data_IF_649147645862
#
_entry.id   IF_649147645862
#
_cell.length_a   1.000
_cell.length_b   1.000
_cell.length_c   1.000
_cell.angle_alpha   90.00
_cell.angle_beta   90.00
_cell.angle_gamma   90.00
#
_symmetry.space_group_name_H-M   'P 1'
#
loop_
_entity.id
_entity.type
_entity.pdbx_description
1 polymer ?
#
# COMPACT_ATOMS: atom_id res chain seq x y z
N UNK A 1 11.98 -26.63 73.47
CA UNK A 1 12.51 -28.24 74.18
C UNK A 1 12.74 -28.60 72.61
N UNK A 2 13.08 -29.92 72.74
CA UNK A 2 15.17 -29.31 72.42
C UNK A 2 15.10 -29.74 70.81
N UNK A 3 16.09 -29.48 70.72
CA UNK A 3 17.50 -29.13 69.18
C UNK A 3 17.68 -31.08 69.14
N UNK A 4 18.04 -31.23 67.81
CA UNK A 4 19.88 -31.93 67.67
C UNK A 4 20.36 -31.11 66.53
N UNK A 5 21.48 -30.94 66.56
CA UNK A 5 22.66 -30.76 65.62
C UNK A 5 22.93 -32.22 65.40
N UNK A 6 23.09 -32.55 63.87
CA UNK A 6 24.58 -33.39 63.89
C UNK A 6 25.37 -32.35 62.36
N UNK A 7 26.51 -32.43 62.60
CA UNK A 7 27.54 -32.19 61.66
C UNK A 7 28.53 -33.39 61.39
N UNK A 8 28.42 -33.53 59.93
CA UNK A 8 30.06 -34.33 60.00
C UNK A 8 29.94 -33.67 58.09
N UNK A 9 31.37 -32.97 58.00
CA UNK A 9 32.47 -33.43 57.42
C UNK A 9 32.48 -33.56 55.83
N UNK A 10 33.27 -32.95 55.41
CA UNK A 10 34.74 -32.85 54.15
C UNK A 10 34.61 -33.87 53.53
N UNK A 11 35.04 -34.17 52.34
CA UNK A 11 36.28 -34.80 51.20
C UNK A 11 36.37 -33.83 50.34
N UNK A 12 37.18 -33.33 50.01
CA UNK A 12 37.66 -32.21 48.63
C UNK A 12 38.65 -33.64 47.95
N UNK A 13 37.90 -33.19 46.67
CA UNK A 13 39.02 -34.21 45.87
C UNK A 13 39.10 -32.66 44.41
N UNK A 14 40.13 -32.50 44.27
CA UNK A 14 40.47 -31.57 43.13
C UNK A 14 40.95 -32.45 42.10
N UNK A 15 39.97 -31.99 40.90
CA UNK A 15 40.43 -32.61 39.59
C UNK A 15 40.59 -31.32 38.71
N UNK A 16 41.63 -31.00 38.42
CA UNK A 16 42.33 -30.18 36.99
C UNK A 16 41.78 -30.78 35.54
N UNK A 17 40.88 -30.00 34.96
CA UNK A 17 40.66 -30.13 33.47
C UNK A 17 40.22 -28.94 32.56
N UNK A 18 41.45 -28.83 32.06
CA UNK A 18 41.78 -27.29 31.19
C UNK A 18 40.30 -27.91 29.98
N UNK A 19 39.28 -26.96 30.42
CA UNK A 19 38.51 -26.88 28.59
C UNK A 19 38.83 -25.43 28.37
N UNK A 20 39.20 -25.45 27.15
CA UNK A 20 38.90 -24.33 26.36
C UNK A 20 37.98 -23.75 26.42
N UNK A 21 37.54 -22.12 26.80
CA UNK A 21 36.83 -21.15 26.35
C UNK A 21 36.39 -21.20 24.67
N UNK A 22 35.84 -22.32 23.74
CA UNK A 22 35.30 -21.60 22.73
C UNK A 22 34.39 -20.24 22.91
N UNK A 23 34.97 -19.19 23.09
CA UNK A 23 34.55 -17.92 22.53
C UNK A 23 33.13 -17.84 21.71
N UNK A 24 32.14 -18.33 21.84
CA UNK A 24 30.89 -18.18 20.56
C UNK A 24 30.98 -16.94 19.94
N UNK A 25 31.60 -16.24 18.85
CA UNK A 25 31.74 -15.26 18.08
C UNK A 25 29.95 -14.83 17.72
N UNK A 26 28.82 -13.98 18.31
CA UNK A 26 27.81 -13.90 17.84
C UNK A 26 28.13 -13.25 16.36
N UNK A 27 27.09 -13.83 15.30
CA UNK A 27 27.02 -13.31 14.04
C UNK A 27 26.74 -12.04 14.05
N UNK A 28 27.88 -11.33 13.46
CA UNK A 28 27.75 -9.99 13.03
C UNK A 28 26.99 -9.66 12.28
N UNK A 29 25.61 -8.68 12.34
CA UNK A 29 24.65 -8.92 11.45
C UNK A 29 24.97 -7.75 10.03
N UNK A 30 25.34 -9.14 9.26
CA UNK A 30 25.92 -8.56 8.24
C UNK A 30 25.57 -7.18 7.37
N UNK A 31 25.39 -5.86 7.11
CA UNK A 31 25.08 -5.06 6.12
C UNK A 31 25.24 -5.84 4.53
N UNK A 32 25.87 -6.82 4.84
CA UNK A 32 25.38 -7.49 3.25
C UNK A 32 24.62 -8.03 2.45
N UNK A 33 23.72 -8.62 3.56
CA UNK A 33 22.45 -9.23 2.94
C UNK A 33 21.39 -8.07 2.45
N UNK A 34 20.77 -6.91 3.04
CA UNK A 34 20.78 -5.75 2.17
C UNK A 34 21.20 -5.21 0.87
N UNK A 35 22.49 -5.34 0.79
CA UNK A 35 22.89 -4.71 0.06
C UNK A 35 22.81 -6.18 -1.74
N UNK A 36 22.72 -7.21 -1.06
CA UNK A 36 22.44 -8.41 -2.43
C UNK A 36 21.22 -8.26 -2.43
N UNK A 37 20.19 -7.98 -1.80
CA UNK A 37 18.50 -7.49 -2.00
C UNK A 37 18.75 -6.53 -2.69
N UNK A 38 19.07 -5.37 -2.78
CA UNK A 38 18.79 -4.11 -3.09
C UNK A 38 19.35 -4.17 -5.12
N UNK A 39 20.35 -5.47 -5.12
CA UNK A 39 20.80 -5.27 -6.57
C UNK A 39 19.41 -6.31 -7.39
N UNK A 40 18.73 -7.11 -6.77
CA UNK A 40 17.57 -7.69 -7.49
C UNK A 40 16.72 -7.27 -8.25
N UNK A 41 16.55 -5.45 -8.06
CA UNK A 41 15.62 -4.73 -8.80
C UNK A 41 16.42 -3.75 -9.37
N UNK A 42 15.79 -3.69 -10.70
CA UNK A 42 16.03 -2.29 -11.54
C UNK A 42 14.91 -1.17 -11.01
N UNK A 43 15.33 -0.35 -11.37
CA UNK A 43 14.44 1.18 -10.98
C UNK A 43 14.73 1.44 -12.48
N UNK A 44 13.59 1.97 -13.39
CA UNK A 44 13.07 2.39 -14.39
C UNK A 44 12.40 3.47 -14.50
N UNK A 45 12.36 4.63 -15.07
CA UNK A 45 11.98 5.68 -15.55
C UNK A 45 10.55 5.92 -16.16
N UNK A 46 9.79 6.14 -15.71
CA UNK A 46 8.78 6.03 -16.93
C UNK A 46 8.45 7.45 -17.24
N UNK A 47 9.17 8.13 -16.80
CA UNK A 47 9.11 10.21 -17.36
C UNK A 47 7.85 10.63 -16.58
N UNK A 48 7.01 11.43 -17.50
CA UNK A 48 6.38 12.38 -17.47
C UNK A 48 5.17 12.92 -18.19
N UNK A 49 4.45 13.68 -18.25
CA UNK A 49 3.39 14.10 -19.75
C UNK A 49 4.25 15.40 -20.18
N UNK A 50 5.50 15.68 -19.79
CA UNK A 50 6.20 16.90 -19.65
C UNK A 50 6.09 17.96 -18.47
N UNK A 51 5.29 17.28 -17.67
CA UNK A 51 5.27 18.44 -16.57
C UNK A 51 6.57 17.21 -15.61
N UNK A 52 6.58 18.74 -14.34
CA UNK A 52 8.13 18.60 -13.28
C UNK A 52 7.72 17.07 -12.33
N UNK A 53 6.22 16.06 -12.33
CA UNK A 53 5.91 15.18 -11.47
C UNK A 53 4.85 14.23 -12.42
N UNK A 54 5.30 13.28 -12.13
CA UNK A 54 4.21 12.02 -12.12
C UNK A 54 4.40 11.15 -11.21
N UNK A 55 3.39 9.99 -10.91
CA UNK A 55 3.16 8.89 -9.76
C UNK A 55 2.20 7.61 -10.70
N UNK A 56 2.55 6.37 -10.87
CA UNK A 56 2.22 5.69 -10.91
C UNK A 56 1.24 4.42 -9.59
N UNK A 57 0.39 4.30 -10.00
CA UNK A 57 -0.44 4.36 -9.00
C UNK A 57 -1.00 2.49 -9.27
N UNK A 58 -1.19 2.35 -10.13
CA UNK A 58 -1.49 0.53 -10.50
C UNK A 58 -0.92 0.10 -11.94
N UNK A 59 -0.54 -1.29 -11.92
CA UNK A 59 -0.10 -2.24 -13.16
C UNK A 59 -0.61 -3.56 -13.28
N UNK A 60 -1.27 -3.36 -14.30
CA UNK A 60 -1.81 -4.72 -14.73
C UNK A 60 -1.12 -6.00 -14.77
N UNK A 61 -1.14 -7.30 -15.75
CA UNK A 61 -0.75 -8.28 -15.59
C UNK A 61 0.41 -8.39 -17.06
N UNK A 62 -0.26 -7.54 -17.83
CA UNK A 62 0.37 -7.30 -19.15
C UNK A 62 1.84 -6.00 -18.83
N UNK A 63 1.76 -5.64 -17.49
CA UNK A 63 2.67 -4.46 -17.56
C UNK A 63 2.32 -3.04 -17.86
N UNK A 64 0.97 -2.85 -18.32
CA UNK A 64 0.66 -1.71 -18.40
C UNK A 64 0.46 -1.05 -16.91
N UNK A 65 0.55 0.35 -17.03
CA UNK A 65 1.07 1.38 -16.02
C UNK A 65 0.07 2.31 -15.87
N UNK A 66 -0.21 2.92 -14.69
CA UNK A 66 -1.86 3.81 -14.70
C UNK A 66 -1.27 4.47 -13.29
N UNK A 67 -1.67 5.86 -13.19
CA UNK A 67 -1.31 6.66 -12.82
C UNK A 67 -1.87 8.68 -13.24
N UNK A 68 -0.97 9.33 -12.47
CA UNK A 68 -1.52 11.05 -12.90
C UNK A 68 -0.21 11.28 -13.24
N UNK A 69 0.17 12.06 -13.46
CA UNK A 69 1.38 13.01 -14.53
C UNK A 69 0.68 14.80 -14.73
N UNK A 70 1.33 15.74 -14.29
CA UNK A 70 1.40 17.15 -14.57
C UNK A 70 2.02 17.08 -16.05
N UNK A 71 0.88 18.25 -16.51
CA UNK A 71 1.37 18.46 -17.94
C UNK A 71 2.06 19.55 -18.02
N UNK A 72 2.93 19.84 -19.01
CA UNK A 72 3.93 20.81 -19.31
C UNK A 72 3.49 22.33 -19.32
N UNK A 73 4.17 22.81 -18.79
CA UNK A 73 3.68 24.89 -18.36
C UNK A 73 2.53 24.73 -17.73
N UNK A 74 1.60 23.90 -16.99
CA UNK A 74 0.25 23.96 -16.42
C UNK A 74 0.83 23.58 -15.02
N UNK A 75 -0.46 24.16 -14.20
CA UNK A 75 -0.31 23.00 -12.76
C UNK A 75 -1.74 21.83 -13.33
N UNK A 76 -2.11 21.69 -13.67
CA UNK A 76 -3.14 21.05 -14.26
C UNK A 76 -2.30 19.22 -14.20
N UNK A 77 -2.73 17.97 -14.01
CA UNK A 77 -2.42 16.90 -13.98
C UNK A 77 -3.77 15.91 -14.63
N UNK A 78 -2.92 15.00 -15.09
CA UNK A 78 -4.26 13.97 -16.35
C UNK A 78 -3.68 12.60 -15.78
N UNK A 79 -4.84 11.91 -15.84
CA UNK A 79 -4.28 9.92 -15.39
C UNK A 79 -3.59 10.30 -16.95
N UNK A 80 -2.66 8.96 -16.53
CA UNK A 80 -1.69 8.23 -17.76
C UNK A 80 -2.15 7.12 -17.91
N UNK A 81 -1.68 6.52 -19.23
CA UNK A 81 -1.67 5.10 -19.41
C UNK A 81 0.04 5.20 -19.99
N UNK A 82 0.77 3.95 -19.32
CA UNK A 82 1.99 4.07 -19.94
C UNK A 82 1.92 2.45 -20.39
N UNK A 83 2.76 2.49 -21.76
CA UNK A 83 2.89 0.89 -22.12
C UNK A 83 3.91 1.21 -22.79
N UNK A 84 4.54 -0.21 -23.05
CA UNK A 84 6.14 -0.20 -24.02
C UNK A 84 6.65 0.74 -24.08
N UNK A 85 6.72 1.88 -23.22
CA UNK A 85 7.66 2.97 -23.04
C UNK A 85 6.86 4.17 -23.84
N UNK A 86 5.71 4.22 -23.75
CA UNK A 86 5.00 5.11 -23.86
C UNK A 86 4.11 5.61 -23.24
N UNK A 87 4.29 6.60 -22.52
CA UNK A 87 3.29 7.37 -21.79
C UNK A 87 2.26 8.12 -22.76
N UNK A 88 0.71 7.70 -22.62
CA UNK A 88 -0.75 8.41 -22.97
C UNK A 88 -1.16 9.24 -22.08
N UNK A 89 -1.65 10.44 -22.23
CA UNK A 89 -2.77 11.21 -21.49
C UNK A 89 -4.13 10.52 -22.02
N UNK A 90 -5.12 10.20 -20.88
CA UNK A 90 -6.26 9.65 -20.83
C UNK A 90 -6.95 10.91 -20.71
N UNK A 91 -7.04 12.13 -20.71
CA UNK A 91 -7.84 13.82 -21.07
C UNK A 91 -8.85 13.29 -19.27
N UNK A 92 -9.67 14.34 -19.61
CA UNK A 92 -10.29 14.44 -18.19
C UNK A 92 -11.99 14.75 -19.34
N UNK A 93 -12.82 14.37 -18.11
CA UNK A 93 -14.44 15.03 -18.44
C UNK A 93 -14.18 16.29 -19.28
N UNK A 94 -15.18 16.73 -20.25
CA UNK A 94 -15.74 17.99 -20.70
C UNK A 94 -16.11 18.96 -19.28
N UNK A 95 -15.01 20.24 -19.60
CA UNK A 95 -14.47 21.14 -18.42
C UNK A 95 -14.05 21.41 -17.39
N UNK A 96 -13.48 19.81 -17.04
CA UNK A 96 -12.11 19.10 -16.41
C UNK A 96 -10.73 19.77 -16.51
N UNK A 97 -9.90 20.17 -15.35
CA UNK A 97 -8.86 20.59 -15.48
C UNK A 97 -8.01 19.15 -14.76
N UNK A 98 -8.08 18.58 -14.31
CA UNK A 98 -7.24 17.19 -13.48
C UNK A 98 -8.12 15.74 -13.68
N UNK A 99 -7.63 14.86 -13.93
CA UNK A 99 -7.70 13.63 -13.55
C UNK A 99 -6.79 12.87 -12.84
N UNK A 100 -6.75 11.56 -12.76
CA UNK A 100 -6.33 11.03 -11.95
C UNK A 100 -6.23 9.19 -11.99
N UNK A 101 -5.69 8.22 -12.87
CA UNK A 101 -6.03 6.83 -12.84
C UNK A 101 -5.21 5.97 -11.32
N UNK A 102 -6.09 5.37 -11.03
CA UNK A 102 -6.08 4.70 -9.34
C UNK A 102 -5.71 3.19 -9.67
N UNK A 103 -6.57 2.48 -10.74
CA UNK A 103 -6.61 1.16 -10.90
C UNK A 103 -7.07 0.87 -12.46
N UNK A 104 -6.09 -0.51 -13.15
CA UNK A 104 -6.34 -1.06 -14.19
C UNK A 104 -6.45 -2.22 -13.85
N UNK A 105 -7.76 -2.84 -14.93
CA UNK A 105 -7.76 -4.44 -14.65
C UNK A 105 -6.96 -5.29 -16.04
N UNK A 106 -7.02 -6.36 -15.72
CA UNK A 106 -6.41 -7.46 -17.01
C UNK A 106 -6.78 -7.00 -18.68
N UNK A 107 -7.85 -6.45 -18.08
CA UNK A 107 -8.58 -6.24 -19.69
C UNK A 107 -8.03 -4.73 -20.70
N UNK A 108 -7.57 -3.82 -19.51
CA UNK A 108 -6.78 -2.71 -19.85
C UNK A 108 -8.21 -1.80 -19.41
N UNK A 109 -9.09 -1.92 -18.70
CA UNK A 109 -10.04 -0.84 -18.21
C UNK A 109 -9.53 -0.39 -16.92
N UNK A 110 -9.65 1.01 -17.06
CA UNK A 110 -9.11 1.66 -16.10
C UNK A 110 -9.44 2.99 -15.44
N UNK A 111 -9.63 2.53 -14.03
CA UNK A 111 -10.37 3.18 -13.05
C UNK A 111 -9.91 4.98 -12.57
N UNK A 112 -10.26 5.77 -12.06
CA UNK A 112 -9.97 7.09 -10.95
C UNK A 112 -11.30 8.01 -10.58
N UNK A 113 -10.49 9.08 -10.92
CA UNK A 113 -11.38 10.48 -10.89
C UNK A 113 -10.93 10.95 -11.86
N UNK A 114 -12.35 12.18 -12.72
CA UNK A 114 -11.92 13.87 -13.33
C UNK A 114 -12.73 14.56 -13.06
N UNK A 115 -12.23 15.77 -12.67
CA UNK A 115 -12.21 17.04 -12.47
C UNK A 115 -13.31 18.23 -13.12
N UNK A 116 -14.34 18.57 -12.93
CA UNK A 116 -15.31 19.75 -12.65
C UNK A 116 -16.18 19.28 -11.89
N UNK A 117 -15.62 18.76 -10.90
CA UNK A 117 -16.08 18.09 -9.00
C UNK A 117 -15.63 16.54 -9.57
N UNK A 118 -14.93 15.98 -7.81
CA UNK A 118 -14.31 14.73 -8.12
C UNK A 118 -15.41 13.73 -8.56
N UNK A 119 -15.23 13.33 -9.72
CA UNK A 119 -16.60 12.20 -9.97
C UNK A 119 -15.47 11.01 -10.27
N UNK A 120 -16.10 10.14 -10.04
CA UNK A 120 -15.04 9.13 -10.70
C UNK A 120 -16.16 8.43 -11.78
N UNK A 121 -14.67 7.78 -12.33
CA UNK A 121 -15.05 7.81 -13.69
C UNK A 121 -14.08 6.02 -14.27
N UNK A 122 -14.13 5.63 -15.74
CA UNK A 122 -13.83 4.83 -16.40
C UNK A 122 -13.29 5.34 -17.87
N UNK A 123 -12.06 4.99 -17.84
CA UNK A 123 -11.50 4.82 -19.06
C UNK A 123 -11.45 3.16 -20.06
N UNK A 124 -12.41 3.29 -21.00
CA UNK A 124 -12.55 1.65 -21.88
C UNK A 124 -12.38 1.94 -22.77
N UNK A 125 -11.08 1.12 -23.75
CA UNK A 125 -11.01 1.69 -25.35
C UNK A 125 -10.87 3.00 -25.60
N UNK A 126 -10.39 3.92 -25.19
CA UNK A 126 -10.71 5.43 -25.58
C UNK A 126 -11.66 6.35 -24.80
N UNK A 127 -12.50 5.37 -24.28
CA UNK A 127 -13.97 6.12 -24.00
C UNK A 127 -13.72 6.45 -22.04
N UNK A 128 -13.84 7.82 -22.03
CA UNK A 128 -14.06 8.26 -21.10
C UNK A 128 -15.58 8.45 -20.28
N UNK A 129 -15.98 7.82 -19.52
CA UNK A 129 -17.50 7.80 -19.03
C UNK A 129 -17.35 8.20 -17.19
N UNK A 130 -18.23 8.74 -16.99
CA UNK A 130 -18.66 8.86 -15.80
C UNK A 130 -19.58 7.99 -14.89
N UNK A 131 -18.87 7.17 -14.00
CA UNK A 131 -19.60 6.11 -13.44
C UNK A 131 -20.68 7.24 -12.41
N UNK A 132 -22.61 6.77 -12.79
CA UNK A 132 -23.05 7.36 -12.89
C UNK A 132 -23.61 7.09 -11.02
N UNK A 133 -23.46 7.95 -10.07
CA UNK A 133 -23.51 7.65 -8.74
C UNK A 133 -24.89 8.85 -8.88
N UNK A 134 -26.10 8.32 -8.57
CA UNK A 134 -27.47 8.92 -8.47
C UNK A 134 -27.53 10.40 -7.21
N UNK A 135 -26.98 10.53 -6.82
CA UNK A 135 -26.30 11.88 -5.90
C UNK A 135 -25.35 12.58 -6.66
N UNK A 136 -25.65 13.69 -6.74
CA UNK A 136 -24.38 14.63 -7.44
C UNK A 136 -23.37 15.04 -6.42
N UNK A 137 -22.78 13.71 -5.47
CA UNK A 137 -22.05 13.58 -4.56
C UNK A 137 -20.21 13.52 -5.27
N UNK A 138 -19.33 14.07 -4.92
CA UNK A 138 -18.13 14.03 -5.08
C UNK A 138 -17.67 12.33 -5.03
N UNK A 139 -16.96 11.44 -6.02
CA UNK A 139 -16.76 10.29 -6.08
C UNK A 139 -15.12 9.90 -6.39
N UNK A 140 -15.02 8.87 -6.11
CA UNK A 140 -13.32 8.52 -6.24
C UNK A 140 -13.31 6.82 -6.74
N UNK A 141 -12.91 6.39 -7.95
CA UNK A 141 -13.29 4.75 -8.02
C UNK A 141 -11.39 4.78 -7.85
N UNK A 142 -11.61 3.58 -6.75
CA UNK A 142 -10.18 3.09 -6.27
C UNK A 142 -9.58 2.15 -6.89
N UNK A 143 -9.95 1.32 -7.39
CA UNK A 143 -9.86 -0.15 -7.88
C UNK A 143 -11.13 -0.75 -8.75
N UNK A 144 -10.58 -1.49 -9.27
CA UNK A 144 -11.38 -2.22 -10.68
C UNK A 144 -10.93 -4.42 -10.67
N UNK A 145 -12.40 -4.33 -10.52
CA UNK A 145 -11.46 -6.46 -10.18
C UNK A 145 -11.75 -6.47 -12.11
N UNK A 146 -11.08 -7.70 -12.32
CA UNK A 146 -10.73 -8.68 -13.47
C UNK A 146 -12.58 -9.13 -14.05
N UNK A 147 -13.57 -8.57 -13.53
CA UNK A 147 -15.25 -8.55 -13.71
C UNK A 147 -15.17 -7.74 -14.12
N UNK A 148 -15.00 -6.69 -13.70
CA UNK A 148 -15.35 -5.30 -14.25
C UNK A 148 -16.08 -4.68 -12.78
N UNK A 149 -15.83 -4.74 -11.64
CA UNK A 149 -16.70 -4.11 -10.48
C UNK A 149 -15.56 -3.68 -10.31
N UNK A 150 -15.91 -2.31 -9.54
CA UNK A 150 -15.50 -1.16 -9.69
C UNK A 150 -15.77 -0.29 -7.96
N UNK A 151 -14.69 -0.40 -6.99
CA UNK A 151 -14.62 0.28 -5.79
C UNK A 151 -14.14 1.74 -5.79
N UNK A 152 -14.83 2.32 -4.42
CA UNK A 152 -14.43 3.23 -3.99
C UNK A 152 -15.07 4.21 -3.07
N UNK A 153 -15.03 5.75 -2.99
CA UNK A 153 -15.99 6.56 -1.81
C UNK A 153 -17.01 7.44 -2.70
N UNK A 154 -18.05 7.66 -2.23
CA UNK A 154 -18.91 8.72 -2.85
C UNK A 154 -19.28 9.79 -1.50
N UNK A 155 -19.28 11.24 -1.49
CA UNK A 155 -19.79 11.87 -0.54
C UNK A 155 -18.82 13.02 -0.34
N UNK A 156 -19.13 13.46 0.74
CA UNK A 156 -17.78 14.87 1.37
C UNK A 156 -17.70 14.99 2.63
N UNK A 157 -16.78 15.10 3.74
CA UNK A 157 -16.51 15.52 4.84
C UNK A 157 -17.30 14.23 5.90
N UNK A 158 -17.94 14.44 6.52
CA UNK A 158 -18.32 13.25 7.63
C UNK A 158 -19.59 12.22 6.79
N UNK A 159 -20.00 12.11 5.53
CA UNK A 159 -20.82 11.31 4.94
C UNK A 159 -20.16 11.07 3.75
N UNK A 160 -19.05 10.62 4.06
CA UNK A 160 -18.33 9.50 2.69
C UNK A 160 -18.31 8.33 3.13
N UNK A 161 -18.98 7.89 1.67
CA UNK A 161 -19.48 6.18 1.82
C UNK A 161 -18.50 5.24 1.12
N UNK A 162 -18.25 4.14 1.26
CA UNK A 162 -17.57 3.22 0.46
C UNK A 162 -18.87 2.58 -0.46
N UNK A 163 -18.64 2.21 -1.89
CA UNK A 163 -19.62 1.80 -2.72
C UNK A 163 -18.24 0.49 -3.48
N UNK A 164 -19.63 0.28 -4.06
CA UNK A 164 -19.40 -1.17 -5.27
C UNK A 164 -20.55 -1.33 -5.56
N UNK A 165 -19.61 -0.33 -7.56
CA UNK A 165 -20.45 -0.34 -8.49
C UNK A 165 -20.09 -1.74 -9.48
N UNK A 166 -21.50 -2.32 -9.59
CA UNK A 166 -21.56 -3.46 -11.35
C UNK A 166 -22.62 -3.15 -12.22
N UNK A 167 -22.02 -2.96 -13.17
CA UNK A 167 -22.67 -3.00 -14.75
C UNK A 167 -24.27 -2.27 -14.34
N UNK A 168 -23.30 -1.08 -13.81
CA UNK A 168 -24.52 0.33 -13.78
C UNK A 168 -24.93 0.78 -12.65
N UNK A 169 -25.30 -0.29 -11.77
CA UNK A 169 -25.71 -0.18 -9.78
C UNK A 169 -24.63 -0.08 -9.38
N UNK A 170 -24.73 1.32 -8.47
CA UNK A 170 -23.99 1.47 -7.53
C UNK A 170 -24.69 1.19 -5.74
N UNK A 171 -23.99 0.32 -4.72
CA UNK A 171 -24.26 -0.54 -3.82
C UNK A 171 -23.22 0.03 -2.64
N UNK A 172 -23.63 1.33 -1.65
CA UNK A 172 -23.39 1.72 -1.10
C UNK A 172 -23.06 0.32 0.54
N UNK A 173 -21.92 0.23 0.85
CA UNK A 173 -21.20 -1.05 1.13
C UNK A 173 -21.39 -1.05 2.94
N UNK A 174 -22.04 0.82 3.38
CA UNK A 174 -22.09 0.25 5.04
C UNK A 174 -20.79 0.84 5.32
N UNK A 175 -20.54 0.97 6.81
CA UNK A 175 -19.87 1.13 7.60
C UNK A 175 -20.19 0.48 9.07
N UNK A 176 -18.82 0.51 10.12
CA UNK A 176 -18.64 -0.14 11.21
C UNK A 176 -20.20 0.54 12.21
N UNK A 177 -20.11 1.53 11.67
CA UNK A 177 -21.02 2.00 12.98
C UNK A 177 -22.42 2.99 12.24
N UNK A 178 -22.92 2.80 10.94
CA UNK A 178 -23.87 2.27 10.21
C UNK A 178 -23.38 3.64 9.91
N UNK A 179 -25.10 4.60 9.15
CA UNK A 179 -24.68 5.81 8.26
C UNK A 179 -24.38 6.64 8.49
N UNK A 180 -23.74 7.11 9.61
CA UNK A 180 -23.50 8.62 10.54
C UNK A 180 -21.92 8.38 10.37
N UNK A 181 -21.35 7.53 9.92
CA UNK A 181 -19.59 7.36 10.11
C UNK A 181 -18.90 7.26 8.75
N UNK A 182 -17.92 7.03 8.81
CA UNK A 182 -17.17 7.39 7.23
C UNK A 182 -16.62 6.05 6.78
N UNK A 183 -16.59 5.64 5.65
CA UNK A 183 -16.01 4.37 5.13
C UNK A 183 -15.51 4.64 3.53
N UNK A 184 -14.29 4.06 3.63
CA UNK A 184 -13.65 4.26 2.25
C UNK A 184 -13.42 2.79 1.61
N UNK A 185 -13.89 2.46 0.37
CA UNK A 185 -12.61 1.12 -0.23
C UNK A 185 -12.02 1.75 -1.12
N UNK A 186 -10.54 0.29 -0.99
CA UNK A 186 -9.79 1.06 -1.23
C UNK A 186 -9.13 -0.01 -2.56
N UNK A 187 -9.76 -1.11 -2.46
CA UNK A 187 -9.30 -2.50 -3.57
C UNK A 187 -10.39 -3.66 -3.23
N UNK A 188 -10.46 -4.46 -4.52
CA UNK A 188 -11.11 -5.49 -4.53
C UNK A 188 -10.33 -6.80 -5.30
N UNK A 189 -10.74 -7.72 -4.48
CA UNK A 189 -10.15 -9.05 -5.44
C UNK A 189 -11.16 -9.68 -6.30
N UNK A 190 -10.35 -10.78 -6.94
CA UNK A 190 -11.32 -11.19 -8.38
C UNK A 190 -12.55 -11.82 -7.61
N UNK A 191 -12.56 -12.59 -6.38
CA UNK A 191 -13.66 -13.12 -5.57
C UNK A 191 -14.53 -12.54 -5.42
N UNK A 192 -14.86 -10.77 -5.51
CA UNK A 192 -15.73 -9.68 -4.91
C UNK A 192 -15.80 -9.23 -3.45
N UNK A 193 -14.43 -9.72 -2.78
CA UNK A 193 -14.22 -9.14 -1.31
C UNK A 193 -13.44 -7.81 -1.48
N UNK A 194 -14.37 -7.06 -0.87
CA UNK A 194 -13.68 -4.99 -0.75
C UNK A 194 -12.82 -4.83 0.57
N UNK A 195 -12.02 -4.53 0.45
CA UNK A 195 -11.22 -3.78 1.55
C UNK A 195 -10.96 -1.81 1.97
N UNK A 196 -10.72 -1.71 2.94
CA UNK A 196 -10.90 -0.42 3.23
C UNK A 196 -10.17 0.27 4.61
N UNK A 197 -11.24 1.27 5.16
CA UNK A 197 -11.28 1.44 5.82
C UNK A 197 -12.88 1.86 6.29
N UNK A 198 -13.32 2.06 7.84
CA UNK A 198 -14.74 2.62 8.33
C UNK A 198 -14.44 3.05 10.24
N UNK A 199 -15.06 3.95 10.18
CA UNK A 199 -14.86 4.69 11.49
C UNK A 199 -16.11 3.57 12.31
N UNK A 200 -15.78 3.72 14.17
CA UNK A 200 -16.47 2.92 14.84
C UNK A 200 -17.46 3.88 15.11
N UNK A 201 -18.24 4.10 15.88
CA UNK A 201 -18.91 4.63 16.89
C UNK A 201 -18.17 5.53 17.63
N UNK A 202 -17.36 4.67 17.84
CA UNK A 202 -16.28 5.24 18.94
C UNK A 202 -15.38 6.44 18.54
N UNK A 203 -15.39 6.48 16.84
CA UNK A 203 -14.66 7.44 16.33
C UNK A 203 -13.20 7.23 15.58
N UNK A 204 -12.78 5.86 16.16
CA UNK A 204 -11.39 5.30 15.90
C UNK A 204 -11.69 4.50 14.34
N UNK A 205 -10.54 4.66 14.00
CA UNK A 205 -10.65 4.15 12.22
C UNK A 205 -10.05 3.06 12.25
N UNK A 206 -10.88 2.19 11.91
CA UNK A 206 -9.88 0.59 11.33
C UNK A 206 -10.20 0.03 10.12
N UNK A 207 -8.86 -0.55 9.81
CA UNK A 207 -9.70 -1.60 8.05
C UNK A 207 -10.14 -2.46 8.75
N UNK A 208 -11.46 -2.66 7.46
CA UNK A 208 -12.59 -3.35 6.76
C UNK A 208 -12.13 -4.54 5.88
N UNK A 209 -12.90 -5.68 6.24
CA UNK A 209 -13.51 -6.25 4.93
C UNK A 209 -14.65 -6.44 4.80
N UNK A 210 -15.39 -6.16 3.48
CA UNK A 210 -16.31 -6.26 3.44
C UNK A 210 -16.73 -7.53 2.18
N UNK A 211 -17.33 -8.68 2.60
CA UNK A 211 -17.67 -9.82 2.16
C UNK A 211 -19.01 -10.55 1.90
N UNK A 212 -19.59 -10.41 0.81
CA UNK A 212 -21.21 -11.08 1.14
C UNK A 212 -22.16 -10.30 1.88
N UNK A 213 -22.22 -8.92 1.64
CA UNK A 213 -22.75 -8.17 2.61
C UNK A 213 -22.48 -7.59 3.97
N UNK A 214 -21.47 -8.38 4.47
CA UNK A 214 -21.26 -8.68 5.92
C UNK A 214 -20.07 -7.52 6.12
N UNK A 215 -19.88 -6.73 6.62
CA UNK A 215 -18.24 -5.73 7.20
C UNK A 215 -17.40 -6.69 8.63
N UNK A 216 -16.77 -6.99 8.20
CA UNK A 216 -15.62 -7.76 9.81
C UNK A 216 -14.37 -6.36 9.87
N UNK A 217 -14.21 -5.84 10.66
CA UNK A 217 -13.80 -4.98 11.57
C UNK A 217 -12.38 -5.90 11.47
N UNK A 218 -10.81 -5.52 11.15
CA UNK A 218 -10.29 -6.42 11.40
C UNK A 218 -8.74 -6.19 12.45
N UNK A 219 -9.19 -5.15 13.32
CA UNK A 219 -9.03 -4.36 14.07
C UNK A 219 -7.21 -3.97 13.66
N UNK A 220 -6.33 -3.99 14.81
CA UNK A 220 -5.11 -2.15 14.82
C UNK A 220 -3.83 -3.91 15.17
N UNK A 221 -2.52 -3.29 15.03
CA UNK A 221 -1.66 -3.37 15.44
C UNK A 221 -1.56 -3.07 17.53
N UNK A 222 -2.36 -2.59 17.78
CA UNK A 222 -2.70 -2.06 19.50
C UNK A 222 -2.76 -0.64 19.70
N UNK A 223 -2.69 0.02 18.41
CA UNK A 223 -3.12 1.43 18.55
C UNK A 223 -4.85 1.82 18.21
N UNK A 224 -5.17 2.83 17.87
CA UNK A 224 -6.43 3.31 18.12
C UNK A 224 -6.86 3.54 16.41
N UNK A 225 -6.27 2.88 15.16
CA UNK A 225 -6.33 3.01 14.14
C UNK A 225 -5.30 2.36 13.21
N UNK A 226 -6.41 1.32 11.94
CA UNK A 226 -5.78 0.89 10.71
C UNK A 226 -6.78 1.45 9.88
N UNK A 227 -5.88 0.57 8.53
CA UNK A 227 -6.38 1.24 7.30
C UNK A 227 -5.93 0.38 6.18
N UNK A 228 -7.01 -0.54 5.21
CA UNK A 228 -6.46 -1.77 4.48
C UNK A 228 -6.29 -1.00 3.31
N UNK A 229 -5.07 -1.11 2.39
CA UNK A 229 -4.64 -0.75 1.19
C UNK A 229 -4.53 -1.79 -0.13
N UNK A 230 -4.68 -3.05 -0.02
CA UNK A 230 -4.80 -3.81 -0.72
C UNK A 230 -4.94 -5.32 -0.02
N UNK A 231 -5.86 -6.00 -1.15
CA UNK A 231 -6.08 -7.70 -0.56
C UNK A 231 -5.76 -8.32 -2.05
N UNK A 232 -5.38 -9.43 -1.25
CA UNK A 232 -5.18 -10.42 -2.91
C UNK A 232 -6.07 -11.70 -2.67
N UNK A 233 -5.47 -12.23 -4.26
CA UNK A 233 -6.17 -13.67 -4.39
C UNK A 233 -6.98 -14.29 -3.71
N UNK A 234 -6.27 -14.60 -2.53
CA UNK A 234 -6.27 -15.65 -1.83
C UNK A 234 -7.41 -15.24 -0.12
N UNK A 235 -7.48 -13.79 -0.69
CA UNK A 235 -7.87 -13.04 0.92
C UNK A 235 -7.22 -12.32 2.18
N UNK A 236 -5.76 -12.66 1.67
CA UNK A 236 -5.01 -11.94 2.19
C UNK A 236 -4.83 -10.26 2.13
N UNK A 237 -5.28 -9.57 3.43
CA UNK A 237 -5.42 -7.94 3.71
C UNK A 237 -3.80 -7.21 3.81
N UNK A 238 -3.26 -6.01 3.14
CA UNK A 238 -1.95 -5.75 3.56
C UNK A 238 -2.83 -4.51 3.91
N UNK A 239 -1.98 -3.27 4.36
CA UNK A 239 -2.20 -1.79 4.60
C UNK A 239 -1.27 -1.35 5.86
N UNK A 240 -1.83 -0.61 6.75
CA UNK A 240 -1.02 0.46 7.89
C UNK A 240 -1.66 0.25 9.25
N UNK A 241 -0.92 0.03 10.40
CA UNK A 241 -1.74 0.23 11.66
C UNK A 241 -0.50 1.10 12.69
N UNK A 242 -1.53 1.48 13.52
CA UNK A 242 -1.14 2.01 14.91
C UNK A 242 -0.59 0.76 15.44
N UNK A 243 0.53 0.80 16.10
CA UNK A 243 1.22 0.17 17.47
C UNK A 243 0.82 0.55 18.29
N UNK A 244 0.82 -0.27 19.43
CA UNK A 244 0.52 0.37 20.95
C UNK A 244 1.28 1.66 21.57
N UNK A 245 2.44 1.48 20.72
CA UNK A 245 3.60 2.69 20.99
C UNK A 245 3.60 3.71 20.39
N UNK A 246 1.96 3.90 19.51
CA UNK A 246 2.09 4.60 18.28
C UNK A 246 2.45 5.06 17.18
N UNK A 247 3.65 3.97 17.28
CA UNK A 247 4.45 4.35 15.40
C UNK A 247 3.44 3.61 14.26
N UNK A 248 3.74 4.03 13.01
CA UNK A 248 2.65 3.61 12.23
C UNK A 248 3.42 1.91 11.39
N UNK A 249 3.21 0.63 11.09
CA UNK A 249 3.58 -0.67 10.66
C UNK A 249 2.74 -1.19 9.66
N UNK A 250 3.50 -1.34 8.74
CA UNK A 250 3.08 -2.04 7.70
C UNK A 250 2.19 -3.64 8.08
N UNK A 251 1.15 -3.92 7.54
CA UNK A 251 0.63 -5.09 8.40
C UNK A 251 0.14 -6.47 7.15
N UNK A 252 0.29 -7.38 7.75
CA UNK A 252 -0.71 -8.44 6.45
C UNK A 252 -1.58 -8.81 7.51
N UNK A 253 -2.57 -9.01 7.29
CA UNK A 253 -3.85 -9.88 8.17
C UNK A 253 -4.26 -11.05 6.73
N UNK A 254 -4.28 -12.29 7.68
CA UNK A 254 -5.20 -13.34 7.06
C UNK A 254 -5.25 -14.06 8.63
N UNK A 255 -6.47 -14.99 8.07
CA UNK A 255 -7.19 -15.71 8.75
C UNK A 255 -7.65 -15.18 10.02
N UNK A 256 -7.98 -14.00 10.27
CA UNK A 256 -8.28 -13.39 11.34
C UNK A 256 -7.04 -12.99 12.42
N UNK A 257 -5.69 -13.14 11.72
CA UNK A 257 -4.63 -12.40 12.65
C UNK A 257 -4.09 -11.48 11.68
N UNK A 258 -3.65 -10.22 12.27
CA UNK A 258 -3.32 -8.90 12.05
C UNK A 258 -1.71 -9.24 12.67
N UNK A 259 -0.61 -9.10 11.53
CA UNK A 259 0.77 -9.48 11.61
C UNK A 259 1.86 -8.46 11.49
N UNK A 260 2.35 -7.70 12.40
CA UNK A 260 3.36 -6.57 11.47
C UNK A 260 4.02 -6.87 10.83
N UNK A 261 5.14 -6.26 9.95
CA UNK A 261 5.59 -6.33 8.92
C UNK A 261 7.16 -5.80 9.19
N UNK A 262 7.21 -4.75 9.90
CA UNK A 262 8.41 -3.86 10.40
C UNK A 262 8.65 -2.93 9.97
N UNK A 263 9.73 -2.69 9.92
CA UNK A 263 10.12 -1.06 9.65
C UNK A 263 11.55 -1.16 8.79
N UNK A 264 11.82 -1.84 9.20
CA UNK A 264 13.55 -1.61 9.03
C UNK A 264 14.57 -0.43 9.81
N UNK A 265 13.80 -0.54 11.04
CA UNK A 265 14.87 0.27 12.35
C UNK A 265 14.04 1.92 11.96
N UNK A 266 13.13 1.85 11.09
CA UNK A 266 13.19 3.78 10.72
C UNK A 266 11.35 3.17 11.61
N UNK A 267 10.63 4.67 11.77
CA UNK A 267 9.47 5.00 13.01
C UNK A 267 7.99 4.61 11.90
N UNK A 268 8.16 4.23 10.66
CA UNK A 268 7.32 4.21 9.72
C UNK A 268 7.64 2.80 8.60
N UNK A 269 6.32 2.34 8.67
CA UNK A 269 6.31 1.47 7.59
C UNK A 269 4.26 1.67 6.88
N UNK A 270 4.64 1.43 5.54
CA UNK A 270 3.07 1.43 5.06
C UNK A 270 3.26 0.09 3.52
N UNK A 271 2.56 -0.58 3.63
CA UNK A 271 2.00 -1.45 2.90
C UNK A 271 0.81 -0.86 1.52
N UNK A 272 1.18 -0.95 0.61
CA UNK A 272 -0.09 -0.44 -0.37
C UNK A 272 -0.58 -1.25 -1.11
N UNK A 273 0.30 -2.43 -1.59
CA UNK A 273 -0.36 -3.80 -2.83
C UNK A 273 0.32 -4.97 -2.06
N UNK A 274 -0.27 -6.01 -2.58
CA UNK A 274 -0.56 -7.36 -2.45
C UNK A 274 -0.55 -8.08 -3.71
N UNK A 275 0.35 -8.96 -4.17
CA UNK A 275 -0.04 -10.54 -5.05
C UNK A 275 -0.20 -11.17 -4.75
N UNK A 276 -0.72 -12.41 -5.95
CA UNK A 276 -0.96 -13.69 -5.48
C UNK A 276 -0.28 -14.87 -4.59
N UNK A 277 1.15 -14.53 -5.03
CA UNK A 277 2.92 -14.53 -4.69
C UNK A 277 2.55 -14.32 -3.09
N UNK A 278 2.26 -13.04 -2.18
CA UNK A 278 2.35 -12.91 -0.81
C UNK A 278 3.35 -11.89 -0.88
N UNK A 279 3.63 -11.57 -2.06
CA UNK A 279 4.74 -10.09 -1.89
C UNK A 279 3.89 -8.95 -1.92
N UNK A 280 4.17 -8.34 -0.80
CA UNK A 280 3.77 -7.08 -0.59
C UNK A 280 4.68 -5.64 -0.86
N UNK A 281 4.11 -4.99 -0.97
CA UNK A 281 4.86 -3.96 -1.53
C UNK A 281 4.09 -2.67 -0.66
N UNK A 282 5.57 -1.34 -0.70
CA UNK A 282 4.65 -0.29 -0.14
C UNK A 282 6.29 0.58 0.28
N UNK A 283 6.18 1.05 1.06
CA UNK A 283 7.40 2.25 1.86
C UNK A 283 7.67 2.28 3.34
N UNK A 284 8.65 2.53 3.33
CA UNK A 284 9.47 2.48 4.95
C UNK A 284 10.39 3.85 5.22
N UNK A 285 10.84 4.43 6.45
CA UNK A 285 11.64 5.37 6.66
C UNK A 285 10.94 6.51 7.68
N UNK A 286 11.42 7.82 7.52
CA UNK A 286 10.68 9.04 8.44
C UNK A 286 9.40 8.71 8.47
N UNK A 287 8.94 9.29 9.18
CA UNK A 287 7.54 10.20 9.48
C UNK A 287 7.93 11.38 9.01
N UNK A 288 7.28 11.98 8.00
CA UNK A 288 7.30 12.96 7.29
C UNK A 288 5.77 14.18 7.62
N UNK A 289 6.33 14.94 8.56
CA UNK A 289 5.26 15.81 8.58
C UNK A 289 4.41 16.32 7.58
N UNK A 290 2.96 17.17 7.32
CA UNK A 290 2.09 17.34 6.93
C UNK A 290 2.61 18.54 6.50
N UNK A 291 3.15 18.42 4.64
CA UNK A 291 3.71 19.69 4.07
C UNK A 291 5.33 19.36 3.81
N UNK A 292 5.79 18.49 3.94
CA UNK A 292 7.02 18.10 3.39
C UNK A 292 6.72 17.51 2.34
N UNK A 293 7.27 18.03 0.77
CA UNK A 293 7.48 17.46 -0.26
C UNK A 293 8.91 17.84 -0.64
N UNK A 294 9.24 16.86 -1.15
CA UNK A 294 9.01 15.32 -1.76
C UNK A 294 9.63 14.77 0.07
N UNK A 295 9.44 13.43 0.58
CA UNK A 295 9.49 13.24 1.42
C UNK A 295 10.49 12.66 1.79
N UNK A 296 11.57 13.14 2.48
CA UNK A 296 13.62 13.03 2.20
C UNK A 296 13.60 11.36 3.07
N UNK A 297 14.22 10.58 2.39
CA UNK A 297 14.53 9.35 3.13
C UNK A 297 13.64 8.28 3.07
N UNK A 298 12.44 8.04 2.90
CA UNK A 298 11.44 7.47 2.30
C UNK A 298 12.26 6.62 1.47
N UNK A 299 11.83 5.12 1.34
CA UNK A 299 12.36 4.11 0.80
C UNK A 299 11.08 3.03 0.22
N UNK A 300 10.97 2.99 -1.17
CA UNK A 300 9.66 1.66 -1.33
C UNK A 300 10.62 0.36 -0.86
N UNK A 301 9.46 -0.49 -0.71
CA UNK A 301 10.12 -1.99 -0.41
C UNK A 301 9.34 -2.98 -1.17
N UNK A 302 9.93 -4.29 -1.39
CA UNK A 302 8.55 -5.50 -1.33
C UNK A 302 9.44 -6.41 -0.22
N UNK A 303 8.55 -7.15 0.75
CA UNK A 303 8.37 -7.88 1.36
C UNK A 303 8.10 -9.20 1.06
N UNK A 304 8.33 -10.01 1.47
CA UNK A 304 8.34 -11.98 1.05
C UNK A 304 8.47 -12.96 2.24
N UNK A 305 8.22 -13.64 2.57
CA UNK A 305 8.09 -14.57 3.86
C UNK A 305 8.75 -13.96 5.28
N UNK A 306 8.61 -12.74 5.67
CA UNK A 306 9.42 -11.99 6.90
C UNK A 306 10.63 -11.21 6.25
N UNK A 307 11.14 -11.38 5.11
CA UNK A 307 11.96 -10.75 4.69
C UNK A 307 11.44 -9.64 3.68
N UNK A 308 11.69 -7.85 4.33
CA UNK A 308 11.64 -6.60 3.50
C UNK A 308 13.30 -6.43 3.04
N UNK A 309 12.66 -6.00 1.75
CA UNK A 309 13.83 -5.54 1.16
C UNK A 309 13.63 -3.96 0.52
N UNK A 310 14.50 -3.10 0.64
CA UNK A 310 13.99 -2.13 0.49
C UNK A 310 14.53 -1.55 -1.53
N UNK A 311 13.65 -0.97 -2.14
CA UNK A 311 14.09 -0.76 -3.53
C UNK A 311 14.82 0.32 -4.17
N UNK A 312 15.80 0.47 -4.79
CA UNK A 312 16.33 1.69 -5.27
C UNK A 312 15.61 2.62 -6.14
N UNK A 313 16.41 3.69 -6.09
CA UNK A 313 15.57 5.13 -6.54
C UNK A 313 16.04 5.34 -7.48
N UNK A 314 15.38 6.48 -8.56
CA UNK A 314 15.86 6.90 -9.72
C UNK A 314 16.81 8.17 -9.10
N UNK A 315 17.66 7.71 -8.68
CA UNK A 315 19.29 8.56 -8.40
C UNK A 315 19.07 9.51 -7.13
N UNK A 316 17.90 10.08 -6.64
CA UNK A 316 17.18 10.96 -5.90
C UNK A 316 16.95 10.15 -4.42
N UNK A 317 16.74 10.67 -3.44
CA UNK A 317 16.84 10.27 -2.23
C UNK A 317 15.17 10.00 -1.30
N UNK A 318 14.53 9.62 -2.53
CA UNK A 318 13.03 9.29 -1.84
C UNK A 318 12.47 8.62 -3.24
N UNK A 319 12.12 7.23 -2.59
CA UNK A 319 11.03 6.38 -3.33
C UNK A 319 9.79 6.11 -2.56
N UNK A 320 8.74 5.58 -3.45
CA UNK A 320 7.41 5.27 -2.72
C UNK A 320 7.00 3.64 -3.69
N UNK A 321 6.70 2.62 -3.48
CA UNK A 321 6.00 1.78 -4.17
C UNK A 321 4.77 1.70 -3.98
N UNK A 322 3.45 1.49 -5.12
CA UNK A 322 1.90 1.79 -4.47
C UNK A 322 1.23 0.81 -5.47
N UNK A 323 1.97 -0.07 -6.30
CA UNK A 323 1.57 -1.50 -7.08
C UNK A 323 2.42 -2.64 -6.93
N UNK A 324 1.69 -3.62 -7.75
CA UNK A 324 2.76 -4.94 -7.96
C UNK A 324 2.04 -5.93 -8.71
N UNK A 325 2.40 -6.45 -9.79
CA UNK A 325 1.94 -7.50 -10.46
C UNK A 325 1.75 -8.46 -10.42
N UNK A 326 1.37 -9.62 -10.95
CA UNK A 326 1.65 -11.37 -10.51
C UNK A 326 3.00 -11.64 -10.92
N UNK A 327 3.66 -10.59 -12.01
CA UNK A 327 4.91 -11.34 -12.56
C UNK A 327 5.80 -10.33 -11.30
N UNK A 328 5.64 -9.82 -10.32
CA UNK A 328 6.46 -9.26 -9.46
C UNK A 328 7.31 -7.62 -10.20
N UNK A 329 6.34 -7.44 -10.62
CA UNK A 329 6.46 -5.65 -11.45
C UNK A 329 6.35 -4.65 -10.41
N UNK A 330 6.55 -3.66 -9.82
CA UNK A 330 6.17 -2.75 -9.13
C UNK A 330 6.54 -1.60 -9.75
N UNK A 331 5.08 -0.87 -9.63
CA UNK A 331 5.34 0.46 -9.67
C UNK A 331 5.13 1.69 -8.37
N UNK A 332 5.50 2.71 -8.50
CA UNK A 332 5.63 3.93 -7.24
C UNK A 332 6.06 5.05 -8.74
N UNK A 333 6.66 5.89 -7.42
CA UNK A 333 6.99 7.26 -7.55
C UNK A 333 8.64 6.96 -7.03
N UNK A 334 9.60 7.90 -7.78
CA UNK A 334 11.13 8.45 -7.44
C UNK A 334 11.26 9.60 -7.74
N UNK A 335 11.98 10.14 -6.72
CA UNK A 335 13.09 11.42 -7.09
C UNK A 335 14.30 10.84 -8.02
N UNK A 336 14.36 11.57 -9.13
CA UNK A 336 15.79 11.28 -9.84
C UNK A 336 16.69 12.56 -9.19
N UNK A 337 18.26 12.21 -9.70
CA UNK A 337 19.22 12.53 -9.46
C UNK A 337 18.63 14.73 -9.93
N UNK A 338 17.72 14.60 -10.66
CA UNK A 338 17.76 16.14 -11.28
C UNK A 338 16.55 16.76 -9.98
N UNK A 339 16.05 15.79 -9.18
CA UNK A 339 14.97 16.26 -7.87
C UNK A 339 13.83 16.51 -8.76
N UNK A 340 13.63 15.91 -9.81
CA UNK A 340 12.16 15.83 -10.16
C UNK A 340 11.40 13.87 -9.49
N UNK A 341 10.39 14.20 -9.33
CA UNK A 341 9.31 13.74 -8.93
C UNK A 341 8.53 12.49 -10.08
N UNK A 342 9.50 11.44 -9.98
CA UNK A 342 9.00 10.71 -11.54
C UNK A 342 8.03 9.27 -11.45
N UNK A 343 7.11 9.01 -12.22
CA UNK A 343 6.62 7.55 -12.41
C UNK A 343 7.70 6.22 -12.06
N UNK A 344 7.54 5.57 -11.52
CA UNK A 344 9.01 4.77 -11.51
C UNK A 344 8.57 3.18 -11.41
N UNK A 345 8.89 2.66 -12.53
CA UNK A 345 8.64 0.69 -12.26
C UNK A 345 9.95 0.12 -12.00
N UNK A 346 9.91 -0.90 -10.90
CA UNK A 346 11.10 -1.70 -10.75
C UNK A 346 10.86 -3.46 -11.04
N UNK A 347 11.46 -3.75 -11.70
CA UNK A 347 11.33 -5.18 -12.56
C UNK A 347 12.81 -5.93 -11.79
N UNK A 348 12.39 -7.18 -12.03
CA UNK A 348 13.74 -8.32 -11.38
C UNK A 348 14.86 -8.48 -12.08
N UNK A 349 16.15 -8.34 -11.63
CA UNK A 349 17.05 -8.94 -12.45
C UNK A 349 17.01 -10.22 -12.95
#
# INVERSE_FOLDING_TARGET
MPSNRVLLTSLALTMLACTSEETATEPSSDGTSALVAAAAYTAVDLGTLGGGSAIARGINPAGQVVGESFLEGTSSFHAFLWEKGVMTDLGTLPLGQFSGARGINPAGRVVGFSHGGPFAVVWDDGVLTELSTEAAFPSVANAINPSGQVVGSFGSGLREHAFLWDKGVLTDLGSLGGDQVNSVATAINPAGQVVGSSNTLSGERHAVLWSKGVITNLGTLGGDRSHATGISPAGQVVGSSLTASGEIHAFLWSNGVMTDLGTQGGPLSVATGINAAGQVVGYTGPDVLEGEEPPVGQRAFVWHKGVMTVLGTLGGSYSRAFGINSAGEIVGTSLTAGGETHAALWTRK
#
